data_IF_891698949006
#
_entry.id   IF_891698949006
#
_cell.length_a   1.000
_cell.length_b   1.000
_cell.length_c   1.000
_cell.angle_alpha   90.00
_cell.angle_beta   90.00
_cell.angle_gamma   90.00
#
_symmetry.space_group_name_H-M   'P 1'
#
loop_
_entity.id
_entity.type
_entity.pdbx_description
1 polymer ?
#
# COMPACT_ATOMS: atom_id res chain seq x y z
N UNK A 1 -1.28 7.13 5.42
CA UNK A 1 -2.56 6.80 5.04
C UNK A 1 -2.45 6.70 3.30
N UNK A 2 -2.43 5.59 2.94
CA UNK A 2 -2.54 5.75 1.24
C UNK A 2 -3.46 6.88 0.63
N UNK A 3 -2.82 7.64 0.13
CA UNK A 3 -3.04 8.64 -0.76
C UNK A 3 -3.56 8.04 -2.16
N UNK A 4 -2.76 7.07 -2.85
CA UNK A 4 -3.22 5.84 -4.05
C UNK A 4 -3.27 4.42 -3.39
N UNK A 5 -3.78 3.65 -4.48
CA UNK A 5 -4.43 2.33 -4.00
C UNK A 5 -3.32 1.16 -3.60
N UNK A 6 -2.83 1.26 -2.87
CA UNK A 6 -1.53 0.06 -2.31
C UNK A 6 -2.23 -1.60 -3.54
N UNK A 7 -1.08 -2.02 -4.54
CA UNK A 7 -1.23 -3.07 -5.04
C UNK A 7 -0.57 -4.18 -4.48
N UNK A 8 -1.19 -5.48 -2.87
CA UNK A 8 0.00 -6.32 -3.32
C UNK A 8 1.29 -6.59 -4.00
N UNK A 9 2.27 -7.01 -3.23
CA UNK A 9 3.24 -7.15 -4.93
C UNK A 9 2.93 -8.46 -4.90
N UNK A 10 2.67 -9.79 -3.93
CA UNK A 10 1.89 -10.84 -4.24
C UNK A 10 0.69 -10.96 -3.97
N UNK A 11 0.35 -12.57 -4.42
CA UNK A 11 -1.05 -12.95 -3.91
C UNK A 11 -1.60 -13.06 -2.51
N UNK A 12 -2.53 -11.98 -1.79
CA UNK A 12 -2.66 -12.22 -0.23
C UNK A 12 -3.48 -13.97 -0.06
N UNK A 13 -2.89 -14.41 0.52
CA UNK A 13 -3.06 -15.64 1.42
C UNK A 13 -3.01 -15.60 3.18
N UNK A 14 -3.21 -16.50 3.18
CA UNK A 14 -3.66 -17.04 5.11
C UNK A 14 -2.30 -17.04 5.48
N UNK A 15 -1.34 -17.23 5.18
CA UNK A 15 0.50 -17.20 5.13
C UNK A 15 1.04 -16.40 4.79
N UNK A 16 0.32 -15.59 4.20
CA UNK A 16 0.94 -14.19 3.38
C UNK A 16 -0.05 -13.58 3.63
N UNK A 17 -0.71 -13.08 4.86
CA UNK A 17 -1.54 -11.52 4.61
C UNK A 17 -0.75 -10.52 4.05
N UNK A 18 -1.72 -9.35 3.91
CA UNK A 18 -1.20 -7.98 3.68
C UNK A 18 -0.45 -7.28 4.58
N UNK A 19 -0.24 -7.61 5.85
CA UNK A 19 0.62 -7.07 7.19
C UNK A 19 2.12 -7.26 6.56
N UNK A 20 2.20 -9.12 6.54
CA UNK A 20 3.19 -9.53 6.06
C UNK A 20 4.23 -9.21 5.05
N UNK A 21 2.89 -8.59 3.77
CA UNK A 21 3.56 -8.42 2.99
C UNK A 21 4.21 -6.74 2.87
N UNK A 22 3.36 -5.82 3.44
CA UNK A 22 4.02 -4.50 4.08
C UNK A 22 5.18 -4.33 4.77
N UNK A 23 5.35 -5.25 5.68
CA UNK A 23 6.46 -5.27 6.56
C UNK A 23 7.71 -5.49 5.26
N UNK A 24 7.45 -6.66 4.48
CA UNK A 24 8.77 -6.99 3.58
C UNK A 24 8.66 -6.03 2.73
N UNK A 25 8.18 -5.29 2.24
CA UNK A 25 7.97 -3.97 1.68
C UNK A 25 8.51 -2.77 2.37
N UNK A 26 8.75 -2.43 3.69
CA UNK A 26 9.51 -1.81 4.25
C UNK A 26 10.90 -2.14 4.31
N UNK A 27 10.97 -3.44 5.07
CA UNK A 27 11.95 -3.77 5.26
C UNK A 27 12.98 -4.28 3.94
N UNK A 28 13.06 -4.22 2.83
CA UNK A 28 13.24 -4.08 1.47
C UNK A 28 13.74 -2.62 1.23
N UNK A 29 13.12 -2.01 1.38
CA UNK A 29 13.45 -0.55 1.43
C UNK A 29 14.39 0.15 2.52
N UNK A 30 14.91 -0.73 3.59
CA UNK A 30 15.71 0.38 4.51
C UNK A 30 14.71 0.72 5.55
N UNK A 31 13.45 0.69 5.75
CA UNK A 31 12.80 1.60 6.53
C UNK A 31 12.32 0.89 7.59
N UNK A 32 11.75 1.39 8.87
CA UNK A 32 11.60 1.02 10.14
C UNK A 32 10.75 0.19 9.73
N UNK A 33 10.02 -0.90 10.73
CA UNK A 33 9.02 -1.89 10.64
C UNK A 33 7.81 -1.14 11.15
N UNK A 34 6.94 -1.17 10.85
CA UNK A 34 5.19 -0.52 10.88
C UNK A 34 5.27 -0.86 12.36
N UNK A 35 4.31 -0.27 13.40
CA UNK A 35 3.95 -0.26 14.68
C UNK A 35 2.53 -1.22 14.47
N UNK A 36 1.94 -0.54 13.77
CA UNK A 36 0.50 -1.01 12.99
C UNK A 36 0.51 -0.93 11.45
N UNK A 37 -0.70 -1.91 11.20
CA UNK A 37 -0.98 -2.12 9.63
C UNK A 37 -2.64 -2.00 9.65
N UNK A 38 -3.97 -0.76 9.25
CA UNK A 38 -4.56 -0.79 9.55
C UNK A 38 -5.38 -1.46 7.39
N UNK A 39 -6.12 -2.46 7.43
CA UNK A 39 -6.63 -2.56 6.22
C UNK A 39 -8.35 -1.22 6.27
N UNK A 40 -8.25 -0.09 6.23
CA UNK A 40 -9.62 0.85 5.76
C UNK A 40 -10.37 0.04 5.04
N UNK A 41 -11.72 0.28 5.89
CA UNK A 41 -12.98 -0.35 5.33
C UNK A 41 -13.08 0.00 3.60
N UNK A 42 -14.08 -0.49 3.44
CA UNK A 42 -14.15 -0.56 1.89
C UNK A 42 -14.79 1.03 1.17
N UNK A 43 -15.23 1.29 1.96
CA UNK A 43 -16.23 2.67 1.63
C UNK A 43 -15.50 3.40 1.73
N UNK A 44 -14.15 3.51 2.51
CA UNK A 44 -13.10 4.66 2.40
C UNK A 44 -12.37 3.90 1.26
N UNK A 45 -12.16 2.96 0.98
CA UNK A 45 -11.85 3.06 -0.78
C UNK A 45 -12.55 3.62 -1.57
N UNK A 46 -13.77 3.76 -1.67
CA UNK A 46 -14.92 4.11 -2.74
C UNK A 46 -14.71 5.75 -2.48
N UNK A 47 -14.49 6.16 -1.25
CA UNK A 47 -14.92 7.69 -0.84
C UNK A 47 -13.64 8.19 -1.38
N UNK A 48 -12.08 7.38 -1.71
CA UNK A 48 -10.60 8.07 -2.37
C UNK A 48 -10.81 7.86 -3.49
N UNK A 49 -11.62 7.39 -4.31
CA UNK A 49 -11.75 7.30 -5.63
C UNK A 49 -10.74 6.01 -6.14
N UNK A 50 -10.26 5.13 -5.10
CA UNK A 50 -9.31 4.56 -5.50
C UNK A 50 -9.44 3.25 -6.66
N UNK A 51 -10.54 2.96 -6.62
CA UNK A 51 -11.62 1.67 -7.70
C UNK A 51 -11.49 2.62 -9.15
N UNK A 52 -10.97 3.48 -9.36
CA UNK A 52 -10.94 4.32 -10.62
C UNK A 52 -9.43 4.34 -11.34
N UNK A 53 -8.20 3.85 -10.45
CA UNK A 53 -7.09 3.96 -10.99
C UNK A 53 -6.77 2.65 -11.93
N UNK A 54 -5.81 3.28 -12.80
CA UNK A 54 -5.44 2.35 -14.04
C UNK A 54 -3.91 1.57 -13.42
N UNK A 55 -4.82 0.08 -13.04
CA UNK A 55 -4.10 -1.24 -12.22
C UNK A 55 -3.18 -1.92 -12.87
N UNK A 56 -3.16 -2.04 -14.48
CA UNK A 56 -2.88 -2.76 -15.36
C UNK A 56 -1.94 -2.02 -16.36
N UNK A 57 -0.59 -2.83 -16.51
CA UNK A 57 -0.05 -2.36 -17.47
C UNK A 57 -0.85 -2.74 -18.81
N UNK A 58 -0.40 -2.24 -19.61
CA UNK A 58 -0.67 -2.66 -21.49
C UNK A 58 -0.17 -4.51 -21.36
N UNK A 59 -0.96 -4.81 -22.20
CA UNK A 59 -0.71 -6.51 -22.27
C UNK A 59 1.36 -6.84 -22.91
N UNK A 60 1.52 -7.48 -22.36
CA UNK A 60 2.45 -8.38 -22.48
C UNK A 60 4.06 -7.86 -21.67
N UNK A 61 3.48 -7.28 -20.38
CA UNK A 61 4.56 -6.82 -19.00
C UNK A 61 3.89 -7.86 -17.83
N UNK A 62 5.37 -8.34 -17.13
CA UNK A 62 4.65 -8.82 -15.94
C UNK A 62 3.78 -8.15 -15.19
N UNK A 63 2.65 -8.47 -14.67
CA UNK A 63 1.11 -7.70 -13.94
C UNK A 63 1.59 -8.70 -12.92
N UNK A 64 1.00 -8.14 -11.58
CA UNK A 64 0.84 -8.84 -10.35
C UNK A 64 -0.33 -9.93 -10.11
N UNK A 65 -0.27 -10.63 -10.03
CA UNK A 65 -1.14 -11.97 -9.60
C UNK A 65 -2.76 -11.13 -9.27
N UNK A 66 -2.27 -9.96 -8.51
CA UNK A 66 -4.08 -9.78 -8.19
C UNK A 66 -3.73 -8.25 -8.43
N UNK A 67 -4.63 -7.33 -9.23
CA UNK A 67 -4.55 -6.14 -9.07
C UNK A 67 -5.83 -5.39 -8.31
N UNK A 68 -6.38 -6.10 -7.06
CA UNK A 68 -7.38 -5.70 -5.93
C UNK A 68 -6.68 -4.31 -4.91
N UNK A 69 -7.24 -2.98 -5.05
CA UNK A 69 -6.74 -1.87 -4.12
C UNK A 69 -7.02 -2.30 -2.65
N UNK A 70 -5.97 -1.90 -2.29
CA UNK A 70 -6.54 -2.03 -0.40
C UNK A 70 -6.24 -0.46 -0.36
N UNK A 71 -6.83 -0.25 0.47
CA UNK A 71 -6.54 1.20 1.23
C UNK A 71 -6.01 1.31 2.80
N UNK A 72 -5.06 1.50 3.23
CA UNK A 72 -4.07 1.36 4.36
C UNK A 72 -3.53 2.53 5.22
N UNK A 73 -3.98 2.31 6.57
CA UNK A 73 -3.07 3.37 7.02
C UNK A 73 -2.01 2.26 7.96
N UNK A 74 -0.61 3.04 8.03
CA UNK A 74 -0.01 2.55 8.58
C UNK A 74 0.83 3.53 9.49
N UNK A 75 0.90 3.07 10.61
CA UNK A 75 1.79 3.84 12.17
C UNK A 75 3.45 2.99 12.43
N UNK A 76 4.17 4.33 12.55
CA UNK A 76 5.53 3.88 12.91
C UNK A 76 5.52 4.59 14.35
N UNK A 77 6.61 3.99 14.66
CA UNK A 77 6.68 4.27 16.26
C UNK A 77 7.83 5.78 16.69
N UNK A 78 8.69 5.86 15.40
CA UNK A 78 9.00 7.18 14.91
C UNK A 78 8.78 7.68 13.51
N UNK A 79 8.95 8.94 13.30
CA UNK A 79 8.96 9.65 12.18
C UNK A 79 9.85 9.06 11.28
N UNK A 80 9.61 8.71 10.12
CA UNK A 80 10.15 8.23 9.29
C UNK A 80 10.52 9.40 7.92
N UNK A 81 11.41 9.52 7.33
CA UNK A 81 12.11 10.26 5.99
C UNK A 81 11.70 9.97 4.71
N UNK A 82 11.13 10.48 4.01
CA UNK A 82 10.58 10.55 2.71
C UNK A 82 9.32 10.75 2.04
N UNK A 83 9.01 10.01 1.05
CA UNK A 83 7.66 10.01 0.38
C UNK A 83 7.71 7.89 0.77
N UNK A 84 6.79 8.05 0.87
CA UNK A 84 6.35 6.25 1.66
C UNK A 84 5.38 5.50 0.47
N UNK A 85 6.31 4.96 -0.46
CA UNK A 85 5.47 4.24 -1.66
C UNK A 85 5.84 3.27 -1.90
N UNK A 86 4.77 2.00 -1.90
CA UNK A 86 4.42 0.98 -1.44
C UNK A 86 3.80 -0.05 -2.75
N UNK A 87 4.22 -1.40 -2.78
CA UNK A 87 3.57 -1.70 -3.76
C UNK A 87 3.75 -2.08 -4.96
N UNK A 88 2.96 -2.89 -6.05
CA UNK A 88 3.16 -2.77 -7.32
C UNK A 88 2.74 -1.84 -7.92
N UNK A 89 3.79 -1.07 -8.89
CA UNK A 89 3.37 -0.10 -9.34
C UNK A 89 3.44 1.74 -8.61
N UNK A 90 4.59 1.38 -8.05
CA UNK A 90 4.87 2.43 -6.87
C UNK A 90 5.36 3.39 -8.00
N UNK A 91 6.69 2.67 -8.18
CA UNK A 91 7.19 4.00 -9.44
C UNK A 91 6.36 4.26 -10.12
N UNK A 92 5.15 4.13 -10.39
CA UNK A 92 4.19 4.69 -11.58
C UNK A 92 2.57 5.15 -10.58
N UNK A 93 2.85 5.79 -9.44
CA UNK A 93 2.02 6.48 -9.14
C UNK A 93 0.68 5.81 -8.17
N UNK A 94 1.15 4.37 -8.28
CA UNK A 94 0.42 3.47 -7.10
C UNK A 94 0.62 3.55 -5.83
N UNK A 95 0.07 2.91 -4.82
CA UNK A 95 0.86 2.75 -3.47
C UNK A 95 1.60 3.55 -2.86
N UNK A 96 1.00 4.94 -3.07
CA UNK A 96 1.72 6.33 -2.50
C UNK A 96 1.08 6.45 -0.91
N UNK A 97 1.48 6.93 -0.53
CA UNK A 97 1.18 7.32 1.23
C UNK A 97 1.04 8.89 1.14
N UNK A 98 0.33 9.06 2.27
CA UNK A 98 0.64 10.68 2.69
C UNK A 98 0.71 10.74 4.39
N UNK A 99 1.30 11.34 4.71
CA UNK A 99 1.28 11.90 6.54
C UNK A 99 -0.47 12.01 6.76
N UNK A 100 -1.10 11.70 7.82
CA UNK A 100 -2.23 12.03 8.78
C UNK A 100 -1.81 12.69 9.83
N UNK A 101 -2.64 13.90 9.89
CA UNK A 101 -2.20 14.66 11.37
C UNK A 101 -2.46 13.60 12.43
N UNK A 102 -1.65 13.29 13.39
CA UNK A 102 -2.10 12.67 14.57
C UNK A 102 -3.44 12.89 15.00
N UNK A 103 -3.76 11.96 15.20
CA UNK A 103 -5.31 12.02 16.40
C UNK A 103 -4.72 12.42 17.58
N UNK A 104 -4.98 13.50 18.55
CA UNK A 104 -4.19 13.97 19.29
C UNK A 104 -5.37 13.10 20.69
#
# INVERSE_FOLDING_TARGET
ESHTPFIAPRFVKARHPIEAQVQAELASRGLPAAASIDVLPREALADAGFATFVRRRRHGKPQPPSVHPWSLRIRFDAPIRGPLALGYGSHFGLGIFRPIAALG
#
